data_IF_681202025093
#
_entry.id   IF_681202025093
#
_cell.length_a   1.000
_cell.length_b   1.000
_cell.length_c   1.000
_cell.angle_alpha   90.00
_cell.angle_beta   90.00
_cell.angle_gamma   90.00
#
_symmetry.space_group_name_H-M   'P 1'
#
loop_
_entity.id
_entity.type
_entity.pdbx_description
1 polymer ?
#
# COMPACT_ATOMS: atom_id res chain seq x y z
N UNK A 1 9.71 23.11 -11.36
CA UNK A 1 8.54 22.73 -10.63
C UNK A 1 8.65 21.61 -9.97
N UNK A 2 9.09 21.44 -8.42
CA UNK A 2 8.30 21.91 -7.30
C UNK A 2 7.41 21.31 -6.99
N UNK A 3 7.76 20.51 -5.56
CA UNK A 3 6.74 19.62 -5.24
C UNK A 3 5.74 20.01 -4.61
N UNK A 4 4.15 20.06 -4.85
CA UNK A 4 3.03 20.76 -3.95
C UNK A 4 2.66 19.39 -3.10
N UNK A 5 3.14 19.79 -2.38
CA UNK A 5 2.73 18.78 -1.03
C UNK A 5 1.25 19.61 -1.08
N UNK A 6 -0.09 19.08 -1.50
CA UNK A 6 -1.13 19.72 -0.96
C UNK A 6 -1.55 18.69 -0.06
N UNK A 7 -1.22 18.88 1.59
CA UNK A 7 -1.11 18.65 2.75
C UNK A 7 -2.61 19.44 3.26
N UNK A 8 -3.84 18.84 3.04
CA UNK A 8 -4.70 18.96 4.29
C UNK A 8 -6.23 18.72 3.70
N UNK A 9 -6.44 17.18 3.59
CA UNK A 9 -7.85 17.05 3.70
C UNK A 9 -8.11 15.43 3.39
N UNK A 10 -7.59 14.95 2.73
CA UNK A 10 -7.44 13.86 2.08
C UNK A 10 -6.77 12.53 2.51
N UNK A 11 -7.66 11.65 2.84
CA UNK A 11 -7.34 9.80 2.85
C UNK A 11 -6.24 9.57 1.89
N UNK A 12 -5.86 8.44 1.96
CA UNK A 12 -4.88 7.99 1.25
C UNK A 12 -5.40 7.95 -0.21
N UNK A 13 -4.20 8.44 -1.11
CA UNK A 13 -4.47 8.80 -2.51
C UNK A 13 -5.41 6.92 -3.00
N UNK A 14 -6.04 7.33 -3.87
CA UNK A 14 -7.15 5.95 -4.36
C UNK A 14 -6.18 5.23 -5.55
N UNK A 15 -4.50 5.93 -5.80
CA UNK A 15 -3.94 5.48 -7.04
C UNK A 15 -3.72 3.87 -6.64
N UNK A 16 -3.86 2.77 -7.64
CA UNK A 16 -2.98 1.83 -7.34
C UNK A 16 -1.55 1.63 -7.70
N UNK A 17 -0.91 0.65 -6.78
CA UNK A 17 0.35 0.33 -6.91
C UNK A 17 0.67 -0.73 -7.42
N UNK A 18 0.75 -0.47 -9.14
CA UNK A 18 1.00 -1.76 -10.06
C UNK A 18 2.21 -2.58 -9.91
N UNK A 19 3.00 -2.62 -8.82
CA UNK A 19 4.32 -3.34 -8.27
C UNK A 19 3.64 -4.18 -6.75
N UNK A 20 2.56 -3.93 -6.04
CA UNK A 20 1.85 -4.87 -5.09
C UNK A 20 1.53 -5.78 -5.69
N UNK A 21 1.94 -7.01 -5.51
CA UNK A 21 1.62 -8.46 -5.62
C UNK A 21 0.42 -8.76 -5.08
N UNK A 22 1.08 -8.96 -3.89
CA UNK A 22 -0.01 -9.15 -2.47
C UNK A 22 0.29 -8.58 -1.04
N UNK A 23 -0.54 -8.41 -0.83
CA UNK A 23 -0.63 -7.76 0.96
C UNK A 23 -0.56 -8.65 2.49
N UNK A 24 -0.21 -8.45 3.16
CA UNK A 24 -0.08 -9.39 4.36
C UNK A 24 -0.46 -8.28 5.74
N UNK A 25 -1.47 -8.41 6.46
CA UNK A 25 -2.17 -8.02 7.31
C UNK A 25 -1.61 -8.99 9.11
N UNK A 26 -1.30 -7.69 9.87
CA UNK A 26 -1.41 -8.44 10.98
C UNK A 26 -2.71 -8.89 11.85
N UNK A 27 -3.14 -9.32 12.93
CA UNK A 27 -1.85 -10.89 13.47
C UNK A 27 -1.64 -12.20 12.47
N UNK A 28 -2.67 -12.34 11.63
CA UNK A 28 -2.03 -13.24 11.08
C UNK A 28 -2.21 -13.31 9.02
N UNK A 29 -0.83 -13.29 8.87
CA UNK A 29 -0.07 -12.89 7.72
C UNK A 29 -0.08 -13.60 6.34
N UNK A 30 -1.70 -13.82 6.46
CA UNK A 30 -2.07 -14.46 5.03
C UNK A 30 -1.42 -13.83 4.00
N UNK A 31 -1.25 -14.35 2.89
CA UNK A 31 -0.96 -13.58 1.27
C UNK A 31 -2.15 -13.46 0.84
N UNK A 32 -2.72 -12.15 0.68
CA UNK A 32 -4.00 -12.01 0.22
C UNK A 32 -3.60 -11.33 -1.11
N UNK A 33 -3.79 -11.44 -2.50
CA UNK A 33 -3.61 -10.57 -3.59
C UNK A 33 -3.91 -8.54 -3.31
N UNK A 34 -2.83 -8.26 -3.83
CA UNK A 34 -2.96 -6.50 -3.48
C UNK A 34 -4.24 -6.13 -3.57
N UNK A 35 -4.93 -6.91 -5.11
CA UNK A 35 -6.08 -5.38 -5.47
C UNK A 35 -5.35 -4.24 -6.05
N UNK A 36 -6.47 -3.36 -5.96
CA UNK A 36 -6.08 -1.92 -6.16
C UNK A 36 -6.21 -1.27 -4.97
N UNK A 37 -5.00 -1.71 -4.46
CA UNK A 37 -4.21 -1.02 -3.36
C UNK A 37 -3.02 -0.11 -3.38
N UNK A 38 -2.27 0.90 -2.14
CA UNK A 38 -1.28 1.41 -2.44
C UNK A 38 -0.54 1.63 -0.78
N UNK A 39 0.80 1.51 -0.72
CA UNK A 39 1.44 1.50 1.00
C UNK A 39 0.29 2.45 1.36
N UNK A 40 0.11 3.67 1.34
CA UNK A 40 -0.96 4.92 2.15
C UNK A 40 -2.13 3.98 2.85
N UNK A 41 -2.56 3.30 2.13
CA UNK A 41 -3.83 2.55 2.52
C UNK A 41 -3.82 1.52 3.18
N UNK A 42 -2.52 0.62 2.69
CA UNK A 42 -2.41 -0.58 3.80
C UNK A 42 -1.54 -0.38 4.72
N UNK A 43 -0.82 0.50 5.12
CA UNK A 43 -0.14 1.06 6.08
C UNK A 43 -1.36 1.80 7.18
N UNK A 44 -2.31 2.78 6.61
CA UNK A 44 -3.42 3.03 7.65
C UNK A 44 -3.93 1.97 7.89
N UNK A 45 -3.94 0.55 7.26
CA UNK A 45 -5.14 -0.36 7.48
C UNK A 45 -3.84 -1.33 8.78
N UNK A 46 -2.38 -1.36 8.72
CA UNK A 46 -1.45 -2.05 9.32
C UNK A 46 -0.77 -3.22 8.62
N UNK A 47 -1.68 -2.87 7.18
CA UNK A 47 -0.88 -4.07 6.23
C UNK A 47 0.21 -3.68 5.70
N UNK A 48 0.89 -4.64 5.45
CA UNK A 48 2.22 -4.73 4.53
C UNK A 48 2.05 -5.44 2.71
N UNK A 49 2.35 -4.11 1.83
CA UNK A 49 2.37 -4.97 0.53
C UNK A 49 4.19 -5.46 0.28
N UNK A 50 3.78 -6.43 -0.76
CA UNK A 50 5.16 -6.98 -1.25
C UNK A 50 4.59 -7.26 -2.60
N UNK A 51 5.85 -7.12 -3.05
CA UNK A 51 5.77 -7.72 -4.77
C UNK A 51 5.92 -9.13 -4.78
N UNK A 52 6.05 -9.81 -6.09
CA UNK A 52 5.73 -10.93 -6.42
C UNK A 52 7.14 -12.00 -6.22
N UNK A 53 8.13 -11.32 -6.08
CA UNK A 53 9.80 -11.86 -5.38
C UNK A 53 9.68 -12.27 -3.59
N UNK A 54 8.32 -11.84 -3.06
CA UNK A 54 8.47 -11.84 -1.29
C UNK A 54 9.35 -10.32 -0.95
N UNK A 55 9.46 -9.60 -1.53
CA UNK A 55 9.91 -8.40 -0.82
C UNK A 55 9.19 -7.09 -0.45
N UNK A 56 9.04 -6.81 0.83
CA UNK A 56 8.06 -5.85 1.61
C UNK A 56 8.61 -4.49 0.85
N UNK A 57 7.38 -3.99 -0.12
CA UNK A 57 7.43 -2.85 -0.57
C UNK A 57 7.13 -2.06 0.52
N UNK A 58 6.35 -1.84 1.21
CA UNK A 58 5.78 -1.13 2.37
C UNK A 58 5.14 -2.02 3.76
#
# INVERSE_FOLDING_TARGET
MGKNVDAQAAGCPRNCDPDAAYIKCPPNPKKTEAGCTNCCVSTSRGCRLYYSNNTRLC
#
